data_IF_359091419049
#
_entry.id   IF_359091419049
#
_cell.length_a   1.000
_cell.length_b   1.000
_cell.length_c   1.000
_cell.angle_alpha   90.00
_cell.angle_beta   90.00
_cell.angle_gamma   90.00
#
_symmetry.space_group_name_H-M   'P 1'
#
loop_
_entity.id
_entity.type
_entity.pdbx_description
1 polymer ?
#
# COMPACT_ATOMS: atom_id res chain seq x y z
N UNK A 1 -21.24 -7.11 -32.48
CA UNK A 1 -19.96 -6.64 -31.55
C UNK A 1 -20.67 -6.40 -29.88
N UNK A 2 -19.83 -7.10 -28.98
CA UNK A 2 -20.24 -6.77 -27.74
C UNK A 2 -19.57 -5.60 -27.00
N UNK A 3 -20.58 -4.46 -26.82
CA UNK A 3 -19.84 -3.14 -26.49
C UNK A 3 -19.41 -3.59 -25.21
N UNK A 4 -18.00 -2.95 -25.54
CA UNK A 4 -17.26 -2.98 -24.14
C UNK A 4 -17.32 -1.75 -23.11
N UNK A 5 -17.59 -2.68 -21.97
CA UNK A 5 -18.53 -1.38 -20.95
C UNK A 5 -17.09 -0.51 -20.86
N UNK A 6 -17.25 0.54 -21.13
CA UNK A 6 -16.66 1.73 -20.86
C UNK A 6 -15.56 1.98 -19.29
N UNK A 7 -15.08 2.53 -19.19
CA UNK A 7 -13.96 2.57 -17.76
C UNK A 7 -15.20 2.60 -16.78
N UNK A 8 -15.31 2.46 -15.32
CA UNK A 8 -15.77 2.51 -14.12
C UNK A 8 -15.70 3.96 -14.24
N UNK A 9 -16.75 4.84 -13.93
CA UNK A 9 -16.83 6.22 -12.86
C UNK A 9 -15.93 5.99 -11.87
N UNK A 10 -15.66 7.42 -11.66
CA UNK A 10 -14.86 7.67 -9.81
C UNK A 10 -15.64 7.16 -8.92
N UNK A 11 -17.35 7.43 -9.02
CA UNK A 11 -18.26 7.59 -7.87
C UNK A 11 -18.41 5.57 -7.97
N UNK A 12 -18.56 4.91 -9.20
CA UNK A 12 -19.00 3.68 -9.22
C UNK A 12 -17.61 2.69 -8.65
N UNK A 13 -16.66 3.29 -9.07
CA UNK A 13 -15.20 2.46 -7.80
C UNK A 13 -15.20 3.26 -6.42
N UNK A 14 -15.87 4.38 -5.87
CA UNK A 14 -16.14 4.60 -4.64
C UNK A 14 -17.01 3.36 -3.93
N UNK A 15 -18.47 2.84 -4.81
CA UNK A 15 -19.36 1.79 -4.23
C UNK A 15 -18.84 0.79 -4.22
N UNK A 16 -18.03 0.41 -5.35
CA UNK A 16 -17.06 -0.81 -4.79
C UNK A 16 -16.53 -1.25 -3.94
N UNK A 17 -15.61 0.21 -3.63
CA UNK A 17 -14.77 0.29 -2.17
C UNK A 17 -16.13 0.09 -1.07
N UNK A 18 -16.70 0.49 -1.00
CA UNK A 18 -17.57 0.49 0.10
C UNK A 18 -18.32 -0.66 0.42
N UNK A 19 -18.91 -1.30 -0.99
CA UNK A 19 -18.74 -3.04 -0.67
C UNK A 19 -17.90 -3.81 -0.18
N UNK A 20 -16.84 -3.60 -0.79
CA UNK A 20 -15.72 -4.55 -0.77
C UNK A 20 -15.32 -4.72 1.28
N UNK A 21 -15.23 -3.04 1.57
CA UNK A 21 -14.56 -2.58 2.67
C UNK A 21 -16.02 -3.15 3.81
N UNK A 22 -16.89 -3.21 3.61
CA UNK A 22 -18.42 -4.27 4.91
C UNK A 22 -17.84 -5.68 4.51
N UNK A 23 -17.46 -5.99 3.83
CA UNK A 23 -17.43 -7.20 3.83
C UNK A 23 -15.90 -7.56 4.67
N UNK A 24 -14.84 -6.79 4.82
CA UNK A 24 -13.42 -6.69 5.04
C UNK A 24 -14.10 -6.65 6.49
N UNK A 25 -14.59 -5.47 7.04
CA UNK A 25 -15.06 -5.18 8.31
C UNK A 25 -15.82 -6.23 9.25
N UNK A 26 -16.47 -7.48 8.21
CA UNK A 26 -17.60 -8.70 8.53
C UNK A 26 -16.46 -9.32 8.81
N UNK A 27 -15.15 -9.65 8.63
CA UNK A 27 -13.85 -10.23 9.41
C UNK A 27 -13.60 -11.17 7.60
N UNK A 28 -13.71 -10.65 6.24
CA UNK A 28 -13.17 -11.73 5.37
C UNK A 28 -11.77 -11.01 5.06
N UNK A 29 -10.99 -11.79 4.83
CA UNK A 29 -9.23 -10.97 4.17
C UNK A 29 -9.42 -10.01 2.84
N UNK A 30 -8.64 -9.14 3.37
CA UNK A 30 -8.95 -7.65 2.18
C UNK A 30 -8.17 -8.39 1.32
N UNK A 31 -7.13 -9.09 0.50
CA UNK A 31 -6.87 -9.48 -0.53
C UNK A 31 -8.03 -10.89 -1.04
N UNK A 32 -8.67 -11.46 -0.15
CA UNK A 32 -9.28 -12.60 -0.90
C UNK A 32 -11.02 -11.37 -0.98
N UNK A 33 -11.35 -11.05 -0.51
CA UNK A 33 -12.32 -10.01 -0.60
C UNK A 33 -12.56 -9.18 -2.24
N UNK A 34 -10.98 -8.29 -2.46
CA UNK A 34 -10.70 -7.97 -3.55
C UNK A 34 -10.99 -8.62 -4.79
N UNK A 35 -10.16 -9.82 -4.32
CA UNK A 35 -10.53 -10.88 -5.77
C UNK A 35 -11.97 -11.34 -5.73
N UNK A 36 -12.32 -11.60 -4.79
CA UNK A 36 -13.75 -12.00 -5.50
C UNK A 36 -14.80 -10.72 -5.94
N UNK A 37 -14.68 -9.60 -5.55
CA UNK A 37 -14.88 -8.58 -6.01
C UNK A 37 -14.92 -8.80 -7.83
N UNK A 38 -13.02 -8.97 -8.16
CA UNK A 38 -12.93 -8.52 -8.95
C UNK A 38 -13.09 -9.91 -10.49
N UNK A 39 -13.52 -11.00 -9.82
CA UNK A 39 -14.22 -11.84 -10.38
C UNK A 39 -15.70 -11.73 -10.82
N UNK A 40 -16.34 -11.52 -10.02
CA UNK A 40 -17.80 -10.78 -10.14
C UNK A 40 -17.99 -9.66 -11.01
N UNK A 41 -16.56 -8.78 -11.12
CA UNK A 41 -17.08 -7.49 -12.20
C UNK A 41 -16.23 -7.73 -13.47
N UNK A 42 -16.67 -8.22 -13.85
CA UNK A 42 -16.17 -8.75 -15.10
C UNK A 42 -15.73 -7.42 -16.39
N UNK A 43 -16.84 -6.36 -16.04
CA UNK A 43 -16.83 -5.28 -16.40
C UNK A 43 -15.46 -4.29 -16.30
N UNK A 44 -15.14 -4.47 -14.96
CA UNK A 44 -13.91 -3.67 -14.62
C UNK A 44 -12.48 -3.99 -15.48
N UNK A 45 -11.82 -2.88 -15.84
CA UNK A 45 -10.62 -3.23 -16.77
C UNK A 45 -9.51 -2.62 -15.39
N UNK A 46 -8.29 -3.17 -16.06
CA UNK A 46 -7.30 -3.50 -15.17
C UNK A 46 -7.00 -1.64 -14.32
N UNK A 47 -7.37 -0.83 -14.82
CA UNK A 47 -6.80 0.50 -14.28
C UNK A 47 -8.11 0.79 -13.10
N UNK A 48 -9.43 0.23 -13.35
CA UNK A 48 -10.60 0.21 -12.62
C UNK A 48 -9.92 -0.66 -11.12
N UNK A 49 -9.58 -2.25 -11.39
CA UNK A 49 -9.34 -2.93 -10.37
C UNK A 49 -8.28 -2.17 -9.54
N UNK A 50 -7.61 -1.60 -10.29
CA UNK A 50 -6.34 -0.72 -9.38
C UNK A 50 -6.83 0.15 -8.96
N UNK A 51 -7.32 1.39 -9.15
CA UNK A 51 -7.77 2.21 -8.54
C UNK A 51 -9.29 1.41 -7.11
N UNK A 52 -9.91 1.02 -7.29
CA UNK A 52 -10.68 -0.13 -6.38
C UNK A 52 -9.90 -0.61 -5.30
N UNK A 53 -8.60 -1.44 -5.58
CA UNK A 53 -8.15 -1.82 -4.87
C UNK A 53 -7.38 -0.80 -3.85
N UNK A 54 -6.41 -0.05 -4.71
CA UNK A 54 -5.93 1.50 -3.87
C UNK A 54 -7.44 2.23 -3.05
N UNK A 55 -8.27 2.18 -3.22
CA UNK A 55 -9.47 3.12 -2.22
C UNK A 55 -9.67 2.08 -0.81
N UNK A 56 -9.56 1.02 -1.32
CA UNK A 56 -10.03 -0.18 -0.14
C UNK A 56 -8.33 -0.22 0.99
N UNK A 57 -7.18 -0.23 0.02
CA UNK A 57 -6.09 -0.04 1.06
C UNK A 57 -5.91 1.20 1.95
N UNK A 58 -5.96 2.32 0.99
CA UNK A 58 -5.80 3.93 1.59
C UNK A 58 -7.09 3.68 3.05
N UNK A 59 -7.89 3.12 2.83
CA UNK A 59 -9.35 3.44 3.88
C UNK A 59 -8.64 2.30 4.97
N UNK A 60 -8.08 1.25 4.87
CA UNK A 60 -7.59 0.22 5.82
C UNK A 60 -6.24 0.85 6.63
N UNK A 61 -5.65 1.79 5.78
CA UNK A 61 -4.32 2.38 6.50
C UNK A 61 -4.93 3.91 7.57
N UNK A 62 -6.11 3.89 7.04
CA UNK A 62 -6.71 5.49 7.54
C UNK A 62 -8.12 5.30 8.32
N UNK A 63 -8.00 3.92 8.86
CA UNK A 63 -9.24 3.33 9.44
C UNK A 63 -9.98 4.06 10.59
N UNK A 64 -9.57 4.43 10.94
CA UNK A 64 -10.00 5.32 12.68
C UNK A 64 -10.18 6.57 11.98
N UNK A 65 -9.26 7.60 11.64
CA UNK A 65 -9.44 8.20 10.93
C UNK A 65 -10.33 8.38 10.30
N UNK A 66 -11.00 8.00 9.19
CA UNK A 66 -11.82 7.94 8.28
C UNK A 66 -13.28 7.72 8.71
N UNK A 67 -13.02 6.52 9.39
CA UNK A 67 -14.44 6.20 10.62
C UNK A 67 -15.08 7.48 11.47
N UNK A 68 -14.24 8.54 11.95
CA UNK A 68 -13.93 9.62 12.91
C UNK A 68 -15.00 10.95 11.86
N UNK A 69 -14.05 11.17 10.77
CA UNK A 69 -14.71 11.76 9.60
C UNK A 69 -15.86 11.35 9.14
N UNK A 70 -16.37 10.34 8.57
CA UNK A 70 -17.47 9.61 8.02
C UNK A 70 -18.32 9.17 9.27
N UNK A 71 -18.49 9.43 10.23
CA UNK A 71 -18.95 9.44 11.28
C UNK A 71 -19.60 7.79 11.72
N UNK A 72 -19.00 6.94 11.00
CA UNK A 72 -19.60 5.80 11.08
C UNK A 72 -18.35 4.60 10.44
N UNK A 73 -18.05 3.23 11.24
CA UNK A 73 -17.22 2.65 11.11
C UNK A 73 -18.06 1.42 10.18
N UNK A 74 -17.99 1.90 8.95
CA UNK A 74 -18.95 0.93 7.65
C UNK A 74 -18.20 1.27 6.24
N UNK A 75 -18.07 0.74 5.46
CA UNK A 75 -17.37 0.91 3.91
C UNK A 75 -18.24 2.44 3.66
N UNK A 76 -18.81 2.83 3.43
CA UNK A 76 -19.49 3.95 3.23
C UNK A 76 -19.16 5.37 4.67
N UNK A 77 -19.80 4.98 5.54
CA UNK A 77 -18.67 6.38 6.80
C UNK A 77 -17.01 6.29 6.33
N UNK A 78 -16.20 5.08 6.04
CA UNK A 78 -14.71 5.01 5.24
C UNK A 78 -14.79 6.06 3.87
N UNK A 79 -15.92 5.73 2.85
CA UNK A 79 -15.61 6.49 1.55
C UNK A 79 -16.30 7.96 2.03
N UNK A 80 -17.11 8.52 2.99
CA UNK A 80 -17.14 9.76 3.10
C UNK A 80 -16.14 9.86 3.83
N UNK A 81 -15.79 9.53 5.01
CA UNK A 81 -14.24 10.42 6.04
C UNK A 81 -13.30 10.81 4.90
N UNK A 82 -13.35 9.53 3.58
CA UNK A 82 -11.96 9.77 2.43
C UNK A 82 -12.58 11.32 1.76
N UNK A 83 -13.65 11.15 1.67
CA UNK A 83 -13.88 12.98 1.11
C UNK A 83 -14.01 14.14 1.89
N UNK A 84 -14.14 13.67 2.96
CA UNK A 84 -13.59 15.22 3.81
C UNK A 84 -11.97 14.97 4.06
N UNK A 85 -12.17 14.05 4.82
CA UNK A 85 -10.07 13.81 4.62
C UNK A 85 -9.41 14.37 3.42
N UNK A 86 -9.96 14.04 2.06
CA UNK A 86 -8.97 14.81 0.98
C UNK A 86 -9.64 16.12 0.30
N UNK A 87 -10.77 16.71 1.16
CA UNK A 87 -11.23 18.07 0.84
C UNK A 87 -12.18 17.55 -0.72
N UNK A 88 -12.50 16.52 -0.84
CA UNK A 88 -13.91 16.00 -2.10
C UNK A 88 -14.77 16.73 -1.51
N UNK A 89 -16.12 17.49 -2.31
CA UNK A 89 -17.65 17.57 -1.92
C UNK A 89 -17.44 16.00 -1.89
N UNK A 90 -18.21 15.53 -0.36
CA UNK A 90 -18.93 13.90 -0.12
C UNK A 90 -20.59 13.71 -1.40
N UNK A 91 -20.83 15.17 -2.02
CA UNK A 91 -22.62 15.06 -2.62
C UNK A 91 -22.00 14.97 -4.03
N UNK A 92 -20.95 15.20 -4.20
CA UNK A 92 -20.20 14.90 -6.14
C UNK A 92 -20.37 14.05 -6.29
N UNK A 93 -19.93 12.82 -4.79
CA UNK A 93 -19.16 11.75 -5.21
C UNK A 93 -20.97 10.41 -4.65
N UNK A 94 -21.43 10.99 -3.74
CA UNK A 94 -22.66 10.42 -3.03
C UNK A 94 -23.54 10.73 -4.11
N UNK A 95 -23.69 10.46 -5.58
CA UNK A 95 -25.19 11.25 -6.16
C UNK A 95 -26.48 10.30 -6.24
N UNK A 96 -26.00 9.08 -6.08
CA UNK A 96 -27.17 8.03 -6.21
C UNK A 96 -27.87 7.70 -7.43
N UNK A 97 -26.72 8.32 -8.39
CA UNK A 97 -27.06 8.00 -10.11
C UNK A 97 -26.19 6.85 -10.58
N UNK A 98 -26.86 5.91 -11.44
CA UNK A 98 -26.08 4.90 -11.74
C UNK A 98 -25.51 4.05 -11.11
N UNK A 99 -24.32 4.21 -10.76
CA UNK A 99 -23.24 2.85 -10.18
C UNK A 99 -23.05 3.87 -9.00
N UNK A 100 -23.50 5.20 -8.96
CA UNK A 100 -22.58 5.85 -7.09
C UNK A 100 -23.46 5.69 -6.31
N UNK A 101 -22.71 6.22 -4.99
CA UNK A 101 -23.18 5.61 -3.49
C UNK A 101 -24.62 6.24 -3.84
N UNK A 102 -25.86 5.80 -2.69
CA UNK A 102 -26.78 6.82 -3.09
C UNK A 102 -26.40 7.83 -1.90
N UNK A 103 -27.66 8.82 -2.14
CA UNK A 103 -27.53 9.89 -1.63
C UNK A 103 -27.01 10.29 -0.22
N UNK A 104 -26.22 11.31 0.26
CA UNK A 104 -26.37 11.22 1.36
C UNK A 104 -27.30 11.69 2.50
N UNK A 105 -27.35 10.80 3.45
CA UNK A 105 -29.25 11.63 4.76
C UNK A 105 -28.28 12.95 5.59
N UNK A 106 -29.32 13.65 5.91
CA UNK A 106 -28.90 14.47 6.49
C UNK A 106 -28.40 14.46 7.99
N UNK A 107 -28.61 12.96 8.69
CA UNK A 107 -27.50 12.83 9.58
C UNK A 107 -26.46 12.39 9.63
N UNK A 108 -26.10 11.96 7.95
CA UNK A 108 -24.62 11.69 7.30
C UNK A 108 -23.61 12.85 6.82
N UNK A 109 -24.61 14.08 6.43
CA UNK A 109 -24.11 15.48 6.08
C UNK A 109 -24.09 15.98 7.33
N UNK A 110 -24.54 16.09 8.59
CA UNK A 110 -24.32 16.75 9.59
C UNK A 110 -23.20 15.83 11.05
N UNK A 111 -23.04 14.56 10.61
CA UNK A 111 -22.64 13.62 11.42
C UNK A 111 -20.64 13.85 10.84
N UNK A 112 -19.96 12.93 12.13
CA UNK A 112 -18.85 13.06 11.63
C UNK A 112 -17.98 14.14 12.59
N UNK A 113 -16.61 13.58 13.20
CA UNK A 113 -16.12 14.35 14.23
C UNK A 113 -14.67 14.35 13.49
N UNK A 114 -13.94 15.62 13.47
CA UNK A 114 -12.08 15.72 13.86
C UNK A 114 -11.66 13.89 14.25
N UNK A 115 -10.74 13.37 14.05
CA UNK A 115 -10.33 12.17 15.16
C UNK A 115 -9.30 12.87 15.65
N UNK A 116 -9.49 12.29 16.81
CA UNK A 116 -8.68 12.25 18.20
C UNK A 116 -8.20 11.20 18.55
N UNK A 117 -7.23 11.24 19.48
CA UNK A 117 -6.09 10.17 20.19
C UNK A 117 -5.78 9.09 19.32
N UNK A 118 -5.91 8.18 19.75
CA UNK A 118 -5.55 6.63 18.69
C UNK A 118 -5.91 7.17 17.25
N UNK A 119 -7.13 7.40 17.28
CA UNK A 119 -8.19 7.58 15.60
C UNK A 119 -7.47 8.57 14.65
N UNK A 120 -6.78 9.75 15.50
CA UNK A 120 -6.14 10.91 14.36
C UNK A 120 -4.74 10.18 14.23
N UNK A 121 -3.98 9.26 14.25
CA UNK A 121 -2.70 8.48 14.51
C UNK A 121 -3.31 7.31 13.66
N UNK A 122 -4.13 6.94 13.88
CA UNK A 122 -5.28 5.49 12.87
C UNK A 122 -4.35 4.54 14.02
N UNK A 123 -4.06 4.78 15.27
CA UNK A 123 -3.45 3.26 16.54
C UNK A 123 -4.38 2.64 17.38
N UNK A 124 -4.74 2.07 17.51
CA UNK A 124 -5.43 1.52 18.86
C UNK A 124 -4.90 2.48 19.78
N UNK A 125 -5.75 2.63 20.55
CA UNK A 125 -5.31 3.41 22.06
C UNK A 125 -4.72 2.66 22.74
N UNK A 126 -5.01 1.23 22.99
CA UNK A 126 -3.98 0.71 23.92
C UNK A 126 -2.41 0.76 23.74
N UNK A 127 -1.98 0.73 22.22
CA UNK A 127 -1.07 1.03 21.66
C UNK A 127 0.38 2.30 22.29
N UNK A 128 -1.01 3.29 22.43
CA UNK A 128 -0.38 4.57 22.45
C UNK A 128 0.74 5.24 23.42
N UNK A 129 0.45 4.34 25.16
CA UNK A 129 1.60 4.63 26.05
C UNK A 129 2.75 3.94 25.33
N UNK A 130 2.70 2.20 24.76
CA UNK A 130 3.78 2.11 24.56
C UNK A 130 4.42 2.68 23.22
N UNK A 131 3.83 3.02 22.25
CA UNK A 131 4.09 3.87 21.18
C UNK A 131 5.08 5.11 21.73
N UNK A 132 4.89 6.19 22.44
CA UNK A 132 5.14 6.91 22.70
C UNK A 132 6.74 7.11 23.97
N UNK A 133 7.21 6.17 24.48
CA UNK A 133 7.59 5.21 25.56
C UNK A 133 8.75 5.05 24.17
N UNK A 134 8.60 4.05 23.27
CA UNK A 134 9.60 3.47 22.71
C UNK A 134 9.89 4.77 21.29
N UNK A 135 9.36 5.13 20.88
CA UNK A 135 9.50 6.52 19.72
C UNK A 135 9.77 7.90 19.92
N UNK A 136 9.42 8.39 21.36
CA UNK A 136 9.15 10.10 22.38
C UNK A 136 9.05 10.96 20.75
N UNK A 137 9.79 11.65 20.32
CA UNK A 137 9.85 12.53 19.19
C UNK A 137 9.37 12.23 18.36
N UNK A 138 9.49 10.75 17.37
CA UNK A 138 9.08 10.24 15.96
C UNK A 138 7.66 9.62 16.35
N UNK A 139 7.25 9.70 17.30
CA UNK A 139 5.85 8.97 17.05
C UNK A 139 5.21 9.31 16.54
N UNK A 140 4.65 10.69 16.29
CA UNK A 140 3.88 11.36 15.48
C UNK A 140 4.39 10.81 13.94
N UNK A 141 5.71 11.04 13.82
CA UNK A 141 5.92 11.42 12.11
C UNK A 141 5.82 9.32 11.48
N UNK A 142 6.61 8.85 12.34
CA UNK A 142 6.16 7.04 12.24
C UNK A 142 4.48 6.63 12.01
N UNK A 143 4.04 7.34 12.82
CA UNK A 143 2.28 7.18 12.70
C UNK A 143 1.83 7.69 11.08
N UNK A 144 2.87 8.80 10.83
CA UNK A 144 1.71 9.56 9.81
C UNK A 144 2.74 8.57 8.57
N UNK A 145 3.65 8.54 8.62
CA UNK A 145 4.74 7.41 7.77
C UNK A 145 3.46 5.97 7.14
N UNK A 146 3.49 5.65 8.51
CA UNK A 146 2.11 4.42 8.33
C UNK A 146 1.18 4.28 7.47
N UNK A 147 0.82 5.53 7.66
CA UNK A 147 -0.59 5.96 6.86
C UNK A 147 -0.35 6.22 5.14
N UNK A 148 0.90 5.96 4.70
CA UNK A 148 1.22 6.04 3.73
C UNK A 148 1.19 4.81 2.68
N UNK A 149 1.68 4.61 1.57
CA UNK A 149 1.98 3.36 1.05
C UNK A 149 2.84 3.25 0.88
N UNK A 150 3.91 1.90 1.52
CA UNK A 150 4.95 1.98 1.77
C UNK A 150 5.91 1.65 0.18
N UNK A 151 6.92 2.50 -0.32
CA UNK A 151 7.17 2.62 -1.30
C UNK A 151 7.95 1.15 -1.63
N UNK A 152 8.04 0.63 -2.43
CA UNK A 152 8.81 -0.89 -3.22
C UNK A 152 9.94 -0.63 -3.39
N UNK A 153 11.04 -1.28 -2.67
CA UNK A 153 12.48 -1.20 -2.41
C UNK A 153 12.92 -2.68 -3.32
N UNK A 154 14.02 -2.72 -4.10
CA UNK A 154 14.79 -4.09 -4.50
C UNK A 154 15.58 -3.50 -3.79
N UNK A 155 16.66 -5.34 -4.22
CA UNK A 155 17.77 -4.84 -3.96
C UNK A 155 19.04 -5.65 -4.88
N UNK A 156 19.84 -4.69 -5.60
CA UNK A 156 20.96 -4.96 -6.51
C UNK A 156 21.41 -6.25 -5.73
N UNK A 157 21.36 -7.67 -6.88
CA UNK A 157 22.46 -9.26 -6.53
C UNK A 157 24.08 -8.62 -7.07
N UNK A 158 24.60 -8.31 -6.37
CA UNK A 158 26.13 -8.23 -6.03
C UNK A 158 26.34 -8.93 -6.84
N UNK A 159 26.60 -10.16 -6.68
CA UNK A 159 26.92 -10.93 -7.44
C UNK A 159 26.59 -11.25 -8.98
N UNK A 160 25.99 -11.05 -9.41
CA UNK A 160 25.38 -10.64 -10.84
C UNK A 160 25.24 -9.08 -11.43
N UNK A 161 25.65 -8.12 -10.76
CA UNK A 161 25.88 -6.52 -11.02
C UNK A 161 25.91 -6.04 -10.10
N UNK A 162 26.10 -4.73 -10.90
CA UNK A 162 26.70 -3.43 -10.04
C UNK A 162 25.00 -2.57 -9.34
N UNK A 163 24.85 -1.44 -8.63
CA UNK A 163 23.89 -1.08 -8.97
C UNK A 163 23.45 -0.25 -9.87
N UNK A 164 25.03 0.39 -10.46
CA UNK A 164 24.28 0.99 -11.43
C UNK A 164 24.06 0.18 -12.89
N UNK A 165 24.74 -0.91 -12.82
CA UNK A 165 24.11 -2.20 -14.27
C UNK A 165 22.66 -2.27 -13.69
N UNK A 166 22.24 -2.66 -12.54
CA UNK A 166 20.74 -2.92 -12.35
C UNK A 166 19.82 -1.67 -12.84
N UNK A 167 20.08 -0.21 -12.38
CA UNK A 167 19.67 0.49 -12.78
C UNK A 167 18.94 0.83 -14.01
N UNK A 168 20.75 0.50 -14.64
CA UNK A 168 20.73 0.52 -16.35
C UNK A 168 19.38 -0.19 -17.10
N UNK A 169 19.38 -1.73 -16.46
CA UNK A 169 19.28 -2.77 -17.05
C UNK A 169 17.17 -2.16 -16.57
N UNK A 170 16.91 -2.10 -15.29
CA UNK A 170 15.45 -1.41 -14.89
C UNK A 170 15.04 -0.48 -16.01
N UNK A 171 15.56 0.61 -16.49
CA UNK A 171 15.67 2.03 -16.85
C UNK A 171 15.48 1.60 -18.63
N UNK A 172 15.92 0.08 -18.90
CA UNK A 172 16.04 0.00 -20.24
C UNK A 172 14.24 -0.39 -20.67
N UNK A 173 13.56 -0.71 -19.40
CA UNK A 173 12.17 -1.38 -19.47
C UNK A 173 11.47 -0.77 -18.15
N UNK A 174 11.46 0.50 -18.64
CA UNK A 174 10.90 1.68 -18.28
C UNK A 174 10.64 1.67 -16.75
N UNK A 175 10.97 1.13 -15.93
CA UNK A 175 11.26 1.15 -14.55
C UNK A 175 12.81 1.90 -13.97
N UNK A 176 12.02 3.02 -13.05
CA UNK A 176 13.03 4.01 -12.58
C UNK A 176 13.11 3.59 -10.95
N UNK A 177 14.46 3.98 -10.80
CA UNK A 177 14.72 3.21 -9.52
C UNK A 177 15.71 4.74 -9.22
N UNK A 178 15.76 4.72 -8.21
CA UNK A 178 16.63 5.42 -7.17
C UNK A 178 17.55 4.88 -5.63
N UNK A 179 18.62 4.67 -5.85
CA UNK A 179 19.29 4.04 -4.87
C UNK A 179 19.51 4.74 -3.49
N UNK A 180 19.74 3.84 -2.34
CA UNK A 180 19.68 4.77 -0.96
C UNK A 180 21.14 5.21 -0.91
N UNK A 181 20.93 6.29 -0.03
CA UNK A 181 22.21 7.38 -0.37
C UNK A 181 23.41 6.85 0.50
N UNK A 182 23.00 5.59 1.70
CA UNK A 182 23.72 4.97 2.74
C UNK A 182 24.17 3.16 2.21
N UNK A 183 23.11 3.07 1.20
CA UNK A 183 23.39 1.56 0.51
C UNK A 183 22.86 1.38 -0.65
N UNK A 184 24.01 1.82 -1.60
CA UNK A 184 23.59 1.84 -2.92
C UNK A 184 23.24 1.09 -3.56
N UNK A 185 23.07 -0.76 -3.08
CA UNK A 185 22.82 -1.76 -3.30
C UNK A 185 21.09 -1.72 -3.20
N UNK A 186 20.13 -0.86 -2.12
CA UNK A 186 18.96 -0.56 -1.95
C UNK A 186 18.52 0.11 -2.90
N UNK A 187 17.40 -0.23 -3.88
CA UNK A 187 17.12 0.67 -5.08
C UNK A 187 15.77 0.90 -4.33
N UNK A 188 15.08 2.22 -4.24
CA UNK A 188 13.50 2.84 -4.31
C UNK A 188 12.97 2.50 -5.53
N UNK A 189 11.83 1.80 -6.19
CA UNK A 189 11.36 2.21 -7.18
C UNK A 189 10.42 3.59 -7.41
N UNK A 190 10.65 4.50 -8.11
CA UNK A 190 10.14 5.67 -8.43
C UNK A 190 8.87 5.42 -9.10
N UNK A 191 9.27 4.80 -10.24
CA UNK A 191 7.73 4.46 -11.44
C UNK A 191 8.18 3.35 -12.00
N UNK A 192 7.05 2.68 -12.37
CA UNK A 192 7.28 1.60 -13.27
C UNK A 192 6.84 0.03 -12.31
N UNK A 193 6.53 -0.28 -10.88
CA UNK A 193 6.35 -0.98 -10.11
C UNK A 193 5.54 -1.96 -10.84
N UNK A 194 4.78 -2.37 -11.46
CA UNK A 194 3.90 -2.87 -11.91
C UNK A 194 4.65 -3.99 -13.27
N UNK A 195 5.42 -3.23 -13.39
CA UNK A 195 6.37 -4.08 -14.81
C UNK A 195 7.19 -5.04 -14.25
N UNK A 196 7.55 -5.13 -13.20
CA UNK A 196 8.90 -5.55 -12.32
C UNK A 196 8.72 -7.11 -12.12
N UNK A 197 7.96 -7.50 -12.16
CA UNK A 197 7.69 -9.27 -11.78
C UNK A 197 7.83 -9.80 -13.47
N UNK A 198 7.45 -8.95 -14.43
CA UNK A 198 7.93 -9.84 -15.95
C UNK A 198 8.97 -8.72 -16.65
N UNK A 199 10.00 -8.00 -15.76
CA UNK A 199 11.25 -7.63 -16.33
C UNK A 199 12.31 -8.71 -16.44
N UNK A 200 13.20 -8.65 -17.41
CA UNK A 200 14.24 -9.06 -17.37
C UNK A 200 15.42 -9.26 -16.46
N UNK A 201 15.55 -7.92 -15.82
CA UNK A 201 16.29 -7.32 -14.20
C UNK A 201 16.10 -8.52 -13.46
N UNK A 202 14.51 -8.30 -13.30
CA UNK A 202 13.89 -9.52 -12.08
C UNK A 202 13.92 -10.76 -12.53
N UNK A 203 13.85 -11.17 -13.49
CA UNK A 203 13.13 -12.87 -13.66
C UNK A 203 15.19 -13.66 -13.98
N UNK A 204 16.05 -12.53 -14.27
CA UNK A 204 17.61 -12.70 -14.70
C UNK A 204 18.13 -12.98 -13.02
N UNK A 205 17.24 -12.24 -11.92
CA UNK A 205 18.13 -12.58 -10.85
C UNK A 205 18.80 -10.94 -10.71
N UNK A 206 19.06 -9.79 -11.60
CA UNK A 206 19.91 -8.71 -11.49
C UNK A 206 19.43 -8.11 -10.37
N UNK A 207 18.15 -8.22 -9.78
CA UNK A 207 18.01 -7.37 -8.76
C UNK A 207 16.54 -8.34 -8.06
N UNK A 208 16.56 -8.07 -6.90
CA UNK A 208 15.43 -9.22 -5.83
C UNK A 208 14.17 -8.17 -5.79
N UNK A 209 12.88 -8.02 -4.82
CA UNK A 209 11.70 -7.30 -4.19
C UNK A 209 12.58 -7.80 -2.47
N UNK A 210 12.65 -6.61 -2.08
CA UNK A 210 13.17 -6.63 -0.28
C UNK A 210 13.17 -5.61 0.05
N UNK A 211 12.24 -5.19 1.03
CA UNK A 211 12.64 -4.15 1.83
C UNK A 211 13.07 -3.55 2.50
N UNK A 212 13.54 -2.07 2.75
CA UNK A 212 14.60 -1.60 2.77
C UNK A 212 15.50 -1.90 4.32
N UNK A 213 14.49 -2.35 5.73
CA UNK A 213 14.77 -2.19 6.51
C UNK A 213 15.55 -3.86 7.07
N UNK A 214 15.69 -5.01 6.45
CA UNK A 214 15.78 -5.75 6.38
C UNK A 214 17.29 -6.05 5.71
N UNK A 215 17.32 -5.19 4.24
CA UNK A 215 18.82 -4.54 3.59
C UNK A 215 20.09 -4.08 4.99
N UNK A 216 19.09 -2.81 5.55
CA UNK A 216 20.01 -2.44 6.36
C UNK A 216 20.69 -3.06 7.58
N UNK A 217 19.37 -4.15 8.08
CA UNK A 217 19.83 -5.14 8.81
C UNK A 217 20.77 -6.35 8.71
N UNK A 218 20.45 -6.28 7.24
CA UNK A 218 22.26 -7.40 6.92
C UNK A 218 23.17 -6.74 6.75
N UNK A 219 23.19 -5.27 6.43
CA UNK A 219 24.78 -4.58 5.80
C UNK A 219 25.66 -4.13 7.54
N UNK A 220 24.77 -4.61 8.46
CA UNK A 220 25.70 -4.20 9.79
C UNK A 220 26.50 -5.49 10.13
N UNK A 221 26.05 -6.66 9.27
CA UNK A 221 26.05 -8.20 10.01
C UNK A 221 27.89 -7.63 9.11
N UNK A 222 28.58 -8.67 9.57
CA UNK A 222 30.11 -9.10 8.99
C UNK A 222 29.84 -9.48 7.98
N UNK A 223 31.13 -9.29 7.18
CA UNK A 223 31.11 -9.37 5.66
C UNK A 223 32.10 -11.34 5.98
N UNK A 224 32.74 -11.67 6.75
CA UNK A 224 32.99 -12.46 7.02
C UNK A 224 33.08 -13.91 8.07
N UNK A 225 32.79 -15.19 7.65
CA UNK A 225 32.55 -15.97 8.57
C UNK A 225 31.47 -17.10 8.31
N UNK A 226 30.50 -18.13 9.23
CA UNK A 226 29.92 -19.05 8.85
C UNK A 226 28.28 -18.00 9.06
N UNK A 227 27.47 -18.14 8.60
CA UNK A 227 25.96 -17.78 9.50
C UNK A 227 25.04 -18.67 9.18
N UNK A 228 24.06 -18.64 10.29
CA UNK A 228 22.48 -19.76 10.38
C UNK A 228 21.63 -18.38 9.84
N UNK A 229 20.99 -18.38 9.12
CA UNK A 229 19.55 -17.66 8.80
C UNK A 229 18.48 -19.02 9.20
N UNK A 230 18.08 -18.57 10.44
CA UNK A 230 17.21 -19.45 11.19
C UNK A 230 15.87 -18.44 10.84
N UNK A 231 14.79 -19.53 10.84
CA UNK A 231 13.46 -19.04 10.15
C UNK A 231 13.63 -18.30 8.79
N UNK A 232 14.45 -18.59 7.28
CA UNK A 232 14.81 -17.55 6.65
C UNK A 232 13.50 -17.39 5.64
N UNK A 233 12.80 -17.59 5.82
CA UNK A 233 11.26 -18.20 5.23
C UNK A 233 11.74 -17.89 3.30
N UNK A 234 11.61 -16.84 2.66
CA UNK A 234 12.25 -17.07 0.99
C UNK A 234 13.51 -16.62 1.41
N UNK A 235 14.64 -16.41 2.00
CA UNK A 235 15.53 -16.71 1.66
C UNK A 235 16.08 -15.07 1.62
N UNK A 236 15.13 -14.23 1.66
CA UNK A 236 15.64 -12.84 1.45
C UNK A 236 17.15 -12.18 1.57
N UNK A 237 17.27 -12.68 3.22
CA UNK A 237 18.47 -12.38 3.97
C UNK A 237 19.46 -13.26 4.07
N UNK A 238 19.17 -14.31 3.70
CA UNK A 238 20.08 -15.21 3.11
C UNK A 238 21.24 -14.38 2.07
N UNK A 239 20.52 -14.77 1.00
CA UNK A 239 20.35 -14.64 -0.24
C UNK A 239 21.57 -12.89 -0.43
N UNK A 240 20.66 -11.61 0.26
CA UNK A 240 21.50 -10.59 0.54
C UNK A 240 23.27 -10.77 1.58
N UNK A 241 23.24 -11.97 2.22
CA UNK A 241 24.41 -11.90 3.05
C UNK A 241 25.14 -12.61 1.70
N UNK A 242 24.50 -14.12 1.48
CA UNK A 242 25.64 -14.97 0.12
C UNK A 242 26.27 -13.76 -1.08
N UNK A 243 25.61 -12.78 -1.10
CA UNK A 243 25.91 -11.21 -2.17
C UNK A 243 27.01 -10.93 -1.77
N UNK A 244 27.28 -10.49 -0.34
CA UNK A 244 28.29 -10.27 0.06
C UNK A 244 29.70 -11.29 0.65
N UNK A 245 29.72 -12.38 0.63
CA UNK A 245 30.65 -13.42 0.58
C UNK A 245 30.51 -14.38 1.71
N UNK A 246 29.52 -14.39 2.38
CA UNK A 246 29.09 -15.13 3.29
C UNK A 246 28.07 -16.37 3.31
#
# INVERSE_FOLDING_TARGET
>A
APGGAGPMTPEARVQAAITILDRILDGDPAEQALLRWSRASRFAGSGDRAAVRDLVFDSLRRLRSRAALGGSLTGRGLMLGMCRDEGHDPQAVFTGQGHAPAQLSAEELAGGAPPEGGAALDLPDWLLPAWDEALSDDANPVAQAMRERAPVWLRANLLRATPEEAIAALAAEDIAVTPHPDLPAALAVQSGARRLAASAAYRDGLVELQDLSPQLACSLLPDRGSLLDYCAGGGGKALALAARGL
#
